data_IF_409271789578
#
_entry.id   IF_409271789578
#
_cell.length_a   1.000
_cell.length_b   1.000
_cell.length_c   1.000
_cell.angle_alpha   90.00
_cell.angle_beta   90.00
_cell.angle_gamma   90.00
#
_symmetry.space_group_name_H-M   'P 1'
#
loop_
_entity.id
_entity.type
_entity.pdbx_description
1 polymer ?
#
# COMPACT_ATOMS: atom_id res chain seq x y z
N UNK A 1 11.37 -14.66 -8.56
CA UNK A 1 10.48 -14.73 -7.89
C UNK A 1 9.29 -13.65 -7.41
N UNK A 2 9.82 -12.99 -6.31
CA UNK A 2 8.93 -11.89 -6.34
C UNK A 2 9.15 -11.06 -7.32
N UNK A 3 9.83 -10.57 -8.25
CA UNK A 3 9.66 -9.99 -9.46
C UNK A 3 8.52 -10.09 -10.08
N UNK A 4 8.72 -11.63 -10.67
CA UNK A 4 7.18 -12.26 -11.35
C UNK A 4 6.28 -12.08 -11.50
N UNK A 5 5.91 -12.71 -10.33
CA UNK A 5 4.71 -12.19 -10.02
C UNK A 5 4.39 -10.30 -9.96
N UNK A 6 4.95 -10.15 -9.70
CA UNK A 6 4.61 -7.98 -9.77
C UNK A 6 4.05 -8.00 -11.21
N UNK A 7 5.22 -7.80 -12.04
CA UNK A 7 5.36 -8.10 -13.38
C UNK A 7 3.83 -8.48 -14.17
N UNK A 8 3.50 -10.03 -13.16
CA UNK A 8 2.36 -10.58 -14.23
C UNK A 8 0.73 -9.89 -13.39
N UNK A 9 0.98 -10.31 -12.19
CA UNK A 9 -0.30 -9.79 -11.67
C UNK A 9 -0.48 -8.29 -11.48
N UNK A 10 0.62 -7.51 -10.99
CA UNK A 10 -0.16 -6.05 -10.40
C UNK A 10 -0.78 -5.45 -11.44
N UNK A 11 -0.12 -5.43 -13.02
CA UNK A 11 -0.88 -4.32 -13.74
C UNK A 11 -2.70 -4.45 -14.11
N UNK A 12 -3.27 -5.60 -13.86
CA UNK A 12 -4.22 -5.79 -14.11
C UNK A 12 -5.03 -5.80 -12.99
N UNK A 13 -4.49 -6.25 -11.63
CA UNK A 13 -5.00 -6.25 -10.62
C UNK A 13 -5.31 -4.56 -9.70
N UNK A 14 -4.19 -3.59 -9.76
CA UNK A 14 -4.52 -2.69 -9.75
C UNK A 14 -4.19 -1.28 -10.57
N UNK A 15 -5.11 -1.45 -11.52
CA UNK A 15 -5.62 -0.25 -12.59
C UNK A 15 -6.63 0.43 -11.74
N UNK A 16 -6.58 1.33 -11.47
CA UNK A 16 -7.83 2.01 -11.06
C UNK A 16 -7.59 2.14 -9.35
N UNK A 17 -7.21 1.19 -9.12
CA UNK A 17 -7.15 1.23 -7.66
C UNK A 17 -6.94 2.23 -6.52
N UNK A 18 -6.37 3.43 -6.85
CA UNK A 18 -5.27 4.52 -6.28
C UNK A 18 -6.87 5.41 -6.40
N UNK A 19 -7.94 5.44 -7.49
CA UNK A 19 -9.46 6.09 -7.24
C UNK A 19 -10.48 5.48 -6.29
N UNK A 20 -10.36 4.08 -5.57
CA UNK A 20 -11.14 3.49 -5.31
C UNK A 20 -11.55 3.90 -3.77
N UNK A 21 -11.88 5.17 -3.43
CA UNK A 21 -12.51 5.69 -2.48
C UNK A 21 -13.50 4.90 -1.39
N UNK A 22 -13.67 3.52 -1.48
CA UNK A 22 -14.78 2.76 -1.08
C UNK A 22 -14.30 1.74 -1.30
N UNK A 23 -13.08 1.16 -1.32
CA UNK A 23 -12.29 -0.69 -1.13
C UNK A 23 -13.36 -1.57 0.15
N UNK A 24 -13.99 -2.29 -0.15
CA UNK A 24 -14.55 -2.87 0.78
C UNK A 24 -14.31 -3.86 1.18
N UNK A 25 -14.28 -4.68 2.39
CA UNK A 25 -13.05 -5.56 2.97
C UNK A 25 -12.83 -6.41 2.16
N UNK A 26 -14.37 -7.28 1.86
CA UNK A 26 -14.34 -7.67 0.50
C UNK A 26 -13.88 -8.30 -0.68
N UNK A 27 -13.71 -6.92 -1.23
CA UNK A 27 -12.69 -6.59 -2.67
C UNK A 27 -11.43 -6.78 -2.05
N UNK A 28 -10.78 -6.13 -1.06
CA UNK A 28 -9.32 -6.66 -0.73
C UNK A 28 -8.91 -8.07 -0.12
N UNK A 29 -10.33 -8.78 0.42
CA UNK A 29 -9.89 -10.19 0.27
C UNK A 29 -10.20 -11.02 -1.08
N UNK A 30 -10.77 -10.55 -2.13
CA UNK A 30 -10.57 -11.36 -3.60
C UNK A 30 -9.37 -10.88 -4.43
N UNK A 31 -8.89 -9.95 -3.78
CA UNK A 31 -7.75 -9.38 -4.42
C UNK A 31 -6.31 -10.25 -3.94
N UNK A 32 -6.69 -10.35 -2.44
CA UNK A 32 -5.60 -10.78 -1.92
C UNK A 32 -5.91 -12.25 -2.01
N UNK A 33 -6.88 -12.95 -2.61
CA UNK A 33 -7.41 -14.59 -2.69
C UNK A 33 -6.08 -14.73 -4.33
N UNK A 34 -6.42 -13.98 -5.27
CA UNK A 34 -5.35 -14.04 -6.24
C UNK A 34 -4.30 -13.91 -6.60
N UNK A 35 -4.01 -12.83 -5.52
CA UNK A 35 -2.21 -12.94 -4.93
C UNK A 35 -1.97 -13.83 -4.64
N UNK A 36 -2.27 -14.90 -3.56
CA UNK A 36 -2.77 -15.80 -3.11
C UNK A 36 -2.40 -17.42 -3.66
N UNK A 37 -2.93 -17.45 -4.50
CA UNK A 37 -2.92 -18.67 -5.20
C UNK A 37 -1.53 -18.53 -6.39
N UNK A 38 -1.57 -16.74 -7.09
CA UNK A 38 -0.31 -16.98 -7.37
C UNK A 38 1.32 -16.89 -7.06
N UNK A 39 1.27 -17.05 -5.62
CA UNK A 39 2.61 -17.16 -4.83
C UNK A 39 2.89 -18.13 -4.52
N UNK A 40 1.55 -18.96 -4.29
CA UNK A 40 1.89 -20.65 -3.82
C UNK A 40 2.07 -20.93 -5.15
N UNK A 41 1.85 -20.75 -6.64
CA UNK A 41 2.17 -22.22 -7.55
C UNK A 41 3.25 -21.03 -7.91
N UNK A 42 4.30 -19.99 -7.55
CA UNK A 42 5.50 -19.83 -8.12
C UNK A 42 6.38 -19.96 -6.83
N UNK A 43 5.98 -20.58 -5.37
CA UNK A 43 6.83 -21.53 -4.73
C UNK A 43 6.57 -22.97 -4.47
N UNK A 44 5.73 -23.76 -5.57
CA UNK A 44 5.29 -24.37 -5.68
C UNK A 44 4.69 -24.90 -3.87
N UNK A 45 3.88 -23.96 -3.01
CA UNK A 45 3.27 -24.21 -1.68
C UNK A 45 2.04 -24.95 -1.94
N UNK A 46 1.62 -25.65 -0.86
CA UNK A 46 0.38 -26.46 -0.91
C UNK A 46 -0.73 -25.52 -0.70
N UNK A 47 -1.74 -25.70 -1.08
CA UNK A 47 -2.93 -25.05 -1.39
C UNK A 47 -3.64 -24.58 0.05
N UNK A 48 -3.07 -25.10 1.23
CA UNK A 48 -3.69 -25.11 2.30
C UNK A 48 -2.90 -24.25 2.88
N UNK A 49 -1.87 -23.65 2.65
CA UNK A 49 -0.69 -22.77 2.86
C UNK A 49 -1.31 -21.57 3.34
N UNK A 50 -1.09 -20.93 4.85
CA UNK A 50 -1.90 -19.56 4.96
C UNK A 50 -0.62 -18.77 4.50
N UNK A 51 -1.81 -17.17 4.21
CA UNK A 51 -1.33 -16.42 3.16
C UNK A 51 -0.20 -15.54 3.34
N UNK A 52 -0.41 -14.86 4.80
CA UNK A 52 0.90 -14.17 5.38
C UNK A 52 1.92 -14.73 5.52
N UNK A 53 1.84 -16.31 5.78
CA UNK A 53 3.40 -17.16 5.17
C UNK A 53 3.88 -16.82 3.88
N UNK A 54 2.72 -17.33 2.79
CA UNK A 54 3.56 -17.61 1.77
C UNK A 54 3.40 -16.49 0.88
N UNK A 55 3.31 -14.86 1.56
CA UNK A 55 3.53 -13.48 1.07
C UNK A 55 4.80 -13.70 1.52
N UNK A 56 5.16 -13.80 3.32
CA UNK A 56 5.68 -14.00 4.19
C UNK A 56 7.25 -14.09 3.25
N UNK A 57 7.02 -15.53 2.64
CA UNK A 57 8.67 -16.13 2.15
C UNK A 57 8.99 -15.69 1.51
N UNK A 58 7.87 -14.73 0.55
CA UNK A 58 8.58 -13.75 -0.61
C UNK A 58 9.15 -12.50 -0.08
N UNK A 59 8.85 -12.16 0.83
CA UNK A 59 9.12 -10.56 1.59
C UNK A 59 8.29 -9.83 1.01
N UNK A 60 6.84 -10.37 0.37
CA UNK A 60 6.14 -9.69 -0.08
C UNK A 60 5.10 -8.62 0.97
N UNK A 61 4.75 -7.59 0.78
CA UNK A 61 3.43 -6.37 1.71
C UNK A 61 2.31 -7.30 1.60
N UNK A 62 1.18 -6.95 1.74
CA UNK A 62 -0.14 -7.35 1.55
C UNK A 62 -0.32 -6.32 0.24
N UNK A 63 -1.72 -6.44 0.00
CA UNK A 63 -2.02 -6.30 -1.46
C UNK A 63 -2.48 -4.86 -1.18
N UNK A 64 -2.87 -4.26 -0.04
CA UNK A 64 -3.58 -2.68 1.11
C UNK A 64 -2.24 -2.13 0.97
N UNK A 65 -1.16 -2.53 1.05
CA UNK A 65 -0.01 -1.87 1.30
C UNK A 65 0.61 -1.38 -0.20
N UNK A 66 0.62 -2.35 -0.87
CA UNK A 66 0.81 -1.52 -2.58
C UNK A 66 -0.32 -0.41 -2.91
N UNK A 67 -1.54 -1.17 -2.85
CA UNK A 67 -2.57 0.19 -3.17
C UNK A 67 -2.30 1.29 -2.71
N UNK A 68 -2.07 1.47 -1.21
CA UNK A 68 -1.75 2.64 -0.26
C UNK A 68 -0.46 3.41 -0.85
N UNK A 69 0.71 2.67 -1.24
CA UNK A 69 2.18 3.31 -2.05
C UNK A 69 1.32 4.00 -3.54
N UNK A 70 0.34 3.31 -3.98
CA UNK A 70 -0.34 4.19 -5.33
C UNK A 70 -0.68 5.28 -5.04
N UNK A 71 -1.76 5.22 -3.69
CA UNK A 71 -2.43 6.25 -3.88
C UNK A 71 -1.38 7.49 -2.84
N UNK A 72 -0.34 7.28 -2.15
CA UNK A 72 0.83 7.96 -1.61
C UNK A 72 1.38 8.70 -2.72
N UNK A 73 1.56 7.63 -3.85
CA UNK A 73 2.51 7.96 -5.41
C UNK A 73 1.68 9.18 -6.11
N UNK A 74 0.16 9.24 -6.03
CA UNK A 74 -1.19 10.31 -6.99
C UNK A 74 -0.91 11.06 -5.91
N UNK A 75 -0.88 11.12 -5.00
CA UNK A 75 -0.95 12.29 -4.09
C UNK A 75 0.52 13.29 -4.48
N UNK A 76 1.16 12.85 -4.33
CA UNK A 76 2.96 13.41 -4.37
C UNK A 76 2.72 13.88 -6.28
N UNK A 77 1.73 12.91 -7.47
CA UNK A 77 2.29 13.21 -8.10
C UNK A 77 1.08 14.43 -8.45
N UNK A 78 -0.40 14.58 -7.90
CA UNK A 78 -1.10 15.84 -8.12
C UNK A 78 -0.97 17.08 -7.10
N UNK A 79 0.02 17.12 -6.23
CA UNK A 79 0.97 18.23 -5.72
C UNK A 79 2.05 18.98 -6.48
N UNK A 80 2.70 17.88 -7.49
CA UNK A 80 3.91 17.96 -8.45
C UNK A 80 3.55 18.39 -10.04
N UNK A 81 1.62 18.39 -9.81
CA UNK A 81 1.21 18.71 -11.17
C UNK A 81 2.00 20.55 -11.88
N UNK A 82 1.79 21.12 -12.77
CA UNK A 82 1.78 22.29 -12.75
C UNK A 82 0.71 23.17 -12.81
N UNK A 83 0.94 24.43 -11.99
CA UNK A 83 -0.35 24.60 -11.11
C UNK A 83 -1.42 25.53 -12.40
N UNK A 84 -1.18 25.11 -13.57
CA UNK A 84 -2.61 25.40 -14.79
C UNK A 84 -3.41 24.06 -15.08
N UNK A 85 -2.97 23.06 -14.58
CA UNK A 85 -3.83 21.75 -15.11
C UNK A 85 -4.90 21.72 -13.76
N UNK A 86 -6.53 21.36 -14.16
CA UNK A 86 -7.28 21.58 -14.18
C UNK A 86 -7.34 20.47 -12.49
N UNK A 87 -6.81 19.21 -12.82
CA UNK A 87 -6.82 18.70 -11.57
C UNK A 87 -6.03 18.48 -10.30
N UNK A 88 -5.09 19.87 -10.75
CA UNK A 88 -4.70 20.22 -9.71
C UNK A 88 -5.13 21.17 -8.62
N UNK A 89 -6.17 22.48 -9.71
CA UNK A 89 -6.93 23.05 -9.40
C UNK A 89 -8.50 22.74 -8.10
N UNK A 90 -8.66 21.36 -8.57
CA UNK A 90 -9.49 20.58 -8.41
C UNK A 90 -8.90 20.26 -6.91
N UNK A 91 -8.09 19.65 -6.92
CA UNK A 91 -7.10 19.21 -5.39
C UNK A 91 -6.89 20.32 -4.50
N UNK A 92 -6.45 21.07 -4.60
CA UNK A 92 -6.12 22.67 -3.99
C UNK A 92 -7.57 22.69 -3.41
N UNK A 93 -8.57 23.40 -4.26
CA UNK A 93 -9.56 23.30 -3.61
C UNK A 93 -10.29 22.06 -2.90
N UNK A 94 -10.28 21.04 -3.21
CA UNK A 94 -10.75 20.17 -2.25
C UNK A 94 -9.81 20.06 -0.78
N UNK A 95 -8.54 19.91 -0.65
CA UNK A 95 -7.63 20.23 0.43
C UNK A 95 -7.94 21.22 1.01
N UNK A 96 -8.19 22.63 0.38
CA UNK A 96 -8.77 23.99 1.17
C UNK A 96 -10.47 24.18 1.55
N UNK A 97 -11.02 23.13 1.12
CA UNK A 97 -12.47 23.07 1.90
C UNK A 97 -12.64 22.28 2.89
N UNK A 98 -11.30 20.92 2.82
CA UNK A 98 -11.40 20.20 3.96
C UNK A 98 -10.78 20.53 4.92
N UNK A 99 -9.78 21.48 5.07
CA UNK A 99 -9.46 22.26 6.03
C UNK A 99 -10.64 22.95 6.64
N UNK A 100 -11.89 24.01 5.76
CA UNK A 100 -12.51 24.81 6.37
C UNK A 100 -13.94 23.37 7.16
N UNK A 101 -14.38 22.22 6.55
CA UNK A 101 -15.35 21.71 6.78
C UNK A 101 -15.16 20.49 7.53
N UNK A 102 -14.06 20.19 7.33
CA UNK A 102 -13.19 18.23 7.97
C UNK A 102 -14.08 17.84 7.45
N UNK A 103 -13.45 16.49 7.93
CA UNK A 103 -14.06 14.92 7.13
C UNK A 103 -15.00 14.75 6.77
N UNK A 104 -16.44 15.25 7.02
CA UNK A 104 -17.43 14.98 6.95
C UNK A 104 -18.42 15.10 4.94
N UNK A 105 -17.41 15.84 5.04
CA UNK A 105 -18.01 16.63 3.59
C UNK A 105 -17.57 16.19 2.10
N UNK A 106 -16.69 15.31 2.24
CA UNK A 106 -15.62 15.21 1.39
C UNK A 106 -15.65 13.89 0.67
N UNK A 107 -16.27 12.89 -0.55
CA UNK A 107 -15.82 11.50 -1.03
C UNK A 107 -14.44 11.47 -1.88
N UNK A 108 -13.61 10.97 -1.49
CA UNK A 108 -12.57 10.88 -2.38
C UNK A 108 -10.99 11.20 -1.75
N UNK A 109 -11.16 12.50 -1.28
CA UNK A 109 -10.01 13.14 -0.49
C UNK A 109 -9.40 12.33 0.85
N UNK A 110 -10.96 12.28 1.39
CA UNK A 110 -10.72 11.06 2.98
C UNK A 110 -9.98 10.19 2.35
N UNK A 111 -9.73 9.60 1.42
CA UNK A 111 -9.26 8.62 1.36
C UNK A 111 -7.46 8.42 1.48
N UNK A 112 -7.20 9.43 0.89
CA UNK A 112 -5.54 10.14 0.67
C UNK A 112 -5.21 10.50 1.94
N UNK A 113 -6.58 11.10 2.71
CA UNK A 113 -5.71 12.01 4.20
C UNK A 113 -5.94 10.41 5.14
N UNK A 114 -6.73 9.29 5.07
CA UNK A 114 -6.45 8.27 5.75
C UNK A 114 -5.63 7.56 5.75
N UNK A 115 -4.78 7.38 4.47
CA UNK A 115 -3.62 6.87 4.23
C UNK A 115 -2.28 7.19 4.61
N UNK A 116 -2.62 9.06 4.35
CA UNK A 116 -1.51 9.65 4.87
C UNK A 116 -1.35 9.53 6.60
N UNK A 117 -2.44 9.58 7.48
CA UNK A 117 -2.67 9.43 8.64
C UNK A 117 -2.26 8.16 9.55
N UNK A 118 -2.62 6.75 7.97
CA UNK A 118 -2.51 5.80 8.35
C UNK A 118 -0.59 5.32 8.80
N UNK A 119 0.10 6.46 7.93
CA UNK A 119 1.54 5.81 7.77
C UNK A 119 2.39 7.16 8.40
N UNK A 120 1.35 8.06 9.27
CA UNK A 120 2.37 8.92 9.88
C UNK A 120 2.85 9.61 9.08
N UNK A 121 2.30 10.34 7.91
CA UNK A 121 2.87 11.09 7.12
C UNK A 121 1.79 12.53 6.72
N UNK A 122 1.20 12.65 7.62
CA UNK A 122 0.33 13.81 7.52
C UNK A 122 0.85 15.66 7.78
N UNK A 123 2.03 15.57 8.21
CA UNK A 123 3.20 16.42 8.05
C UNK A 123 3.47 16.94 7.01
N UNK A 124 3.28 16.12 5.47
CA UNK A 124 3.43 16.40 4.41
C UNK A 124 2.70 17.32 3.56
N UNK A 125 1.00 16.92 3.75
CA UNK A 125 -0.04 17.40 3.45
C UNK A 125 -0.58 19.01 4.30
N UNK A 126 0.07 18.95 5.36
CA UNK A 126 0.41 20.67 6.29
C UNK A 126 1.40 21.12 5.67
N UNK A 127 2.46 20.94 5.47
CA UNK A 127 3.42 21.72 4.67
C UNK A 127 3.31 22.00 3.38
N UNK A 128 2.44 21.41 2.63
CA UNK A 128 1.91 21.46 1.18
C UNK A 128 0.83 22.63 1.44
N UNK A 129 0.17 22.15 2.49
CA UNK A 129 -0.73 23.41 2.61
C UNK A 129 -0.66 25.06 2.86
N UNK A 130 0.86 25.13 3.45
CA UNK A 130 0.93 26.52 3.76
C UNK A 130 1.99 26.92 3.25
N UNK A 131 2.54 25.59 2.40
CA UNK A 131 4.27 26.54 1.51
C UNK A 131 4.29 26.17 -0.07
N UNK A 132 3.28 24.94 -0.66
CA UNK A 132 3.16 24.66 -2.03
C UNK A 132 4.31 23.91 -1.90
N UNK A 133 4.97 23.60 -0.72
CA UNK A 133 6.38 22.47 -1.34
C UNK A 133 6.42 21.04 -0.82
N UNK A 134 6.73 20.32 -1.93
CA UNK A 134 6.41 18.87 -1.43
C UNK A 134 7.74 18.29 -1.79
N UNK A 135 8.30 17.19 -1.37
CA UNK A 135 9.83 16.73 -2.01
C UNK A 135 9.65 16.37 -3.05
N UNK A 136 11.12 16.03 -3.56
CA UNK A 136 11.34 15.21 -4.99
C UNK A 136 10.98 14.21 -4.83
N UNK A 137 10.30 13.61 -6.14
CA UNK A 137 9.81 12.51 -6.55
C UNK A 137 10.40 10.91 -5.37
N UNK A 138 12.04 11.07 -6.27
CA UNK A 138 12.28 10.15 -5.72
C UNK A 138 12.36 9.61 -3.88
N UNK A 139 12.95 11.23 -3.57
CA UNK A 139 12.81 11.37 -1.93
C UNK A 139 11.39 10.89 -1.33
N UNK A 140 10.00 11.18 -2.10
CA UNK A 140 8.73 10.92 -1.91
C UNK A 140 8.71 9.51 -1.43
N UNK A 141 8.60 8.89 -2.63
CA UNK A 141 9.01 7.30 -3.00
C UNK A 141 9.60 6.72 -2.45
N UNK A 142 10.57 6.95 -2.05
CA UNK A 142 11.36 6.00 -0.68
C UNK A 142 10.90 6.33 0.46
N UNK A 143 10.08 7.81 1.02
CA UNK A 143 9.34 7.83 2.25
C UNK A 143 8.33 7.03 2.52
N UNK A 144 7.61 7.50 1.70
CA UNK A 144 6.53 6.30 1.43
C UNK A 144 6.52 4.83 1.63
N UNK A 145 7.93 4.01 0.99
CA UNK A 145 8.20 2.47 0.91
C UNK A 145 8.38 2.40 2.12
N UNK A 146 9.32 3.89 2.81
CA UNK A 146 9.79 3.22 4.06
C UNK A 146 8.68 3.09 4.79
N UNK A 147 7.56 4.23 5.32
CA UNK A 147 6.76 3.83 5.96
C UNK A 147 5.95 2.89 5.90
N UNK A 148 5.46 2.36 5.02
CA UNK A 148 4.14 1.41 4.32
C UNK A 148 5.24 0.27 5.22
N UNK A 149 6.67 0.10 4.97
CA UNK A 149 7.61 -1.03 5.15
C UNK A 149 7.39 -1.57 6.75
N UNK A 150 7.55 0.14 7.56
CA UNK A 150 7.70 -0.30 9.09
C UNK A 150 6.27 -0.77 9.78
N UNK A 151 5.32 -0.19 9.30
CA UNK A 151 4.17 -0.24 9.94
C UNK A 151 3.90 -1.73 9.57
N UNK A 152 4.18 -2.60 8.28
CA UNK A 152 3.73 -3.43 7.89
C UNK A 152 4.57 -4.98 8.92
N UNK A 153 5.83 -4.66 9.25
CA UNK A 153 7.01 -5.19 9.99
C UNK A 153 6.65 -5.40 11.01
N UNK A 154 6.20 -4.21 11.78
CA UNK A 154 5.91 -4.36 13.53
C UNK A 154 5.05 -5.54 13.59
N UNK A 155 3.97 -5.68 13.12
CA UNK A 155 2.98 -6.83 13.60
C UNK A 155 3.36 -7.98 12.89
N UNK A 156 4.05 -8.04 11.57
CA UNK A 156 4.32 -9.26 11.33
C UNK A 156 5.99 -9.90 12.39
N UNK A 157 6.75 -9.01 12.52
CA UNK A 157 7.55 -9.86 13.40
C UNK A 157 7.52 -10.08 15.05
N UNK A 158 6.28 -9.28 15.41
CA UNK A 158 5.57 -10.33 17.06
C UNK A 158 4.93 -11.54 16.51
N UNK A 159 4.64 -11.93 15.66
CA UNK A 159 3.66 -12.87 14.61
C UNK A 159 4.40 -14.09 14.23
N UNK A 160 5.26 -13.86 14.12
CA UNK A 160 6.96 -14.51 13.64
C UNK A 160 7.51 -15.54 15.19
N UNK A 161 7.35 -14.15 16.08
CA UNK A 161 8.05 -14.62 17.49
C UNK A 161 6.96 -15.60 18.07
N UNK A 162 5.24 -15.23 18.29
CA UNK A 162 4.27 -15.96 18.95
C UNK A 162 3.84 -16.70 18.31
N UNK A 163 3.61 -17.30 16.52
CA UNK A 163 3.16 -18.34 15.97
C UNK A 163 4.07 -19.13 16.24
N UNK A 164 3.53 -20.47 16.42
CA UNK A 164 4.45 -22.26 16.30
C UNK A 164 4.47 -22.32 15.40
N UNK A 165 3.44 -22.04 13.86
CA UNK A 165 3.28 -21.99 12.74
C UNK A 165 4.65 -21.86 12.09
N UNK A 166 4.66 -20.53 11.96
CA UNK A 166 6.16 -20.20 11.29
C UNK A 166 6.90 -20.90 11.88
N UNK A 167 7.74 -20.83 12.68
CA UNK A 167 9.08 -21.83 12.91
C UNK A 167 8.91 -23.04 12.01
N UNK A 168 7.86 -23.69 12.24
CA UNK A 168 7.65 -25.23 11.31
C UNK A 168 8.03 -24.55 9.60
N UNK A 169 7.38 -23.79 9.20
CA UNK A 169 7.45 -23.37 8.15
C UNK A 169 8.70 -22.85 7.36
N UNK A 170 9.59 -22.52 8.14
CA UNK A 170 10.81 -21.84 8.14
C UNK A 170 12.13 -23.31 7.66
N UNK A 171 11.82 -24.24 8.52
CA UNK A 171 12.52 -25.83 8.74
C UNK A 171 11.80 -26.47 7.57
N UNK A 172 10.26 -26.36 7.18
CA UNK A 172 10.28 -27.07 5.85
C UNK A 172 10.93 -26.56 4.91
N UNK A 173 11.29 -25.08 4.43
CA UNK A 173 12.13 -24.89 3.55
C UNK A 173 13.50 -25.39 3.49
N UNK A 174 14.23 -24.96 4.52
CA UNK A 174 15.55 -25.51 4.82
C UNK A 174 16.17 -27.02 4.24
N UNK A 175 14.84 -27.96 4.64
CA UNK A 175 14.97 -29.14 4.35
C UNK A 175 14.30 -29.57 2.49
N UNK A 176 13.62 -29.20 2.48
CA UNK A 176 13.42 -28.92 1.06
C UNK A 176 14.42 -28.36 -0.60
N UNK A 177 15.23 -27.52 0.42
CA UNK A 177 16.67 -27.33 -0.45
C UNK A 177 17.67 -27.55 -0.66
N UNK A 178 17.63 -28.69 0.02
CA UNK A 178 19.05 -29.50 0.03
C UNK A 178 18.20 -31.07 -0.85
#
# INVERSE_FOLDING_TARGET
>A
MAELVEKVSMPTSMYGSELWSALTSYDVLTLERFLRFTAKMCQNLPTRTRTDMSLSLIGRLPIIAKIDLRKLLFFHKLCSMKTKCLTQKLFEYQLALFNIRGKASQRGFTDIYSVLEEYNLLNHITVYSHSSIIPPKLTWERRAKTAIRQYNMEPWTLRVTEDPEFARLIVVQTVAQR
#
